data_IF_754949026800
#
_entry.id   IF_754949026800
#
_cell.length_a   1.000
_cell.length_b   1.000
_cell.length_c   1.000
_cell.angle_alpha   90.00
_cell.angle_beta   90.00
_cell.angle_gamma   90.00
#
_symmetry.space_group_name_H-M   'P 1'
#
loop_
_entity.id
_entity.type
_entity.pdbx_description
1 polymer ?
#
# COMPACT_ATOMS: atom_id res chain seq x y z
N UNK A 1 15.23 -63.02 80.36
CA UNK A 1 15.26 -62.04 79.45
C UNK A 1 14.79 -62.70 77.86
N UNK A 2 13.64 -62.44 77.56
CA UNK A 2 13.41 -63.00 75.69
C UNK A 2 12.45 -62.13 75.49
N UNK A 3 12.75 -60.85 74.91
CA UNK A 3 12.03 -60.18 74.64
C UNK A 3 11.18 -60.77 73.12
N UNK A 4 9.71 -61.05 73.06
CA UNK A 4 9.24 -61.28 71.85
C UNK A 4 8.65 -59.99 71.10
N UNK A 5 8.84 -59.82 69.60
CA UNK A 5 8.02 -58.79 69.26
C UNK A 5 6.94 -59.30 68.77
N UNK A 6 5.75 -58.42 69.02
CA UNK A 6 4.49 -58.17 68.94
C UNK A 6 4.07 -57.45 68.07
N UNK A 7 3.76 -58.79 66.82
CA UNK A 7 3.45 -58.45 65.20
C UNK A 7 2.56 -57.19 65.48
N UNK A 8 2.74 -56.11 64.91
CA UNK A 8 1.65 -54.74 65.31
C UNK A 8 0.67 -55.09 63.54
N UNK A 9 -0.22 -55.90 63.99
CA UNK A 9 -1.48 -56.37 62.82
C UNK A 9 -2.45 -55.21 62.93
N UNK A 10 -1.69 -53.95 62.40
CA UNK A 10 -3.45 -52.67 62.10
C UNK A 10 -4.22 -53.46 61.45
N UNK A 11 -5.66 -53.70 62.32
CA UNK A 11 -6.76 -53.98 61.61
C UNK A 11 -6.97 -52.50 60.65
N UNK A 12 -8.38 -52.62 59.71
CA UNK A 12 -8.55 -51.73 59.37
C UNK A 12 -7.79 -50.48 58.16
N UNK A 13 -7.29 -51.41 57.39
CA UNK A 13 -7.17 -50.79 56.02
C UNK A 13 -8.41 -51.81 55.13
N UNK A 14 -9.79 -51.39 54.81
CA UNK A 14 -10.36 -51.58 53.89
C UNK A 14 -9.94 -51.15 52.51
N UNK A 15 -9.63 -52.12 51.41
CA UNK A 15 -9.47 -51.42 50.03
C UNK A 15 -10.67 -50.48 49.50
N UNK A 16 -10.37 -49.23 49.33
CA UNK A 16 -11.48 -48.29 49.08
C UNK A 16 -11.86 -49.16 47.93
N UNK A 17 -13.09 -49.93 47.72
CA UNK A 17 -13.68 -50.33 46.94
C UNK A 17 -13.55 -49.35 45.28
N UNK A 18 -13.82 -50.13 43.81
CA UNK A 18 -13.80 -49.36 42.90
C UNK A 18 -14.19 -47.85 42.71
N UNK A 19 -13.57 -46.89 42.50
CA UNK A 19 -14.12 -45.61 42.76
C UNK A 19 -15.82 -45.39 41.61
N UNK A 20 -17.20 -44.96 42.25
CA UNK A 20 -18.00 -45.00 41.86
C UNK A 20 -17.54 -43.78 39.98
N UNK A 21 -18.49 -44.70 39.32
CA UNK A 21 -18.09 -44.08 37.61
C UNK A 21 -19.05 -42.28 37.87
N UNK A 22 -18.12 -41.40 37.77
CA UNK A 22 -17.88 -39.84 37.76
C UNK A 22 -19.82 -39.62 37.12
N UNK A 23 -20.14 -38.85 38.03
CA UNK A 23 -21.27 -38.02 37.49
C UNK A 23 -20.79 -37.28 36.10
N UNK A 24 -21.07 -37.83 34.82
CA UNK A 24 -21.20 -37.03 33.57
C UNK A 24 -21.35 -35.12 33.91
N UNK A 25 -22.12 -34.84 34.74
CA UNK A 25 -22.38 -33.49 35.07
C UNK A 25 -21.47 -32.72 35.88
N UNK A 26 -20.73 -33.73 36.15
CA UNK A 26 -19.86 -33.18 37.69
C UNK A 26 -18.60 -31.95 37.14
N UNK A 27 -18.65 -30.71 37.68
CA UNK A 27 -17.93 -29.98 37.08
C UNK A 27 -16.62 -30.44 36.78
N UNK A 28 -15.92 -29.88 35.71
CA UNK A 28 -14.59 -30.51 35.36
C UNK A 28 -13.15 -29.54 35.99
N UNK A 29 -13.51 -29.45 37.30
CA UNK A 29 -12.24 -28.21 37.79
C UNK A 29 -10.98 -28.67 37.80
N UNK A 30 -10.11 -29.59 37.61
CA UNK A 30 -9.04 -29.94 37.22
C UNK A 30 -8.74 -30.88 36.21
N UNK A 31 -9.16 -30.58 34.92
CA UNK A 31 -8.55 -31.97 34.47
C UNK A 31 -8.78 -31.07 32.67
N UNK A 32 -8.59 -29.94 32.55
CA UNK A 32 -8.61 -28.92 31.78
C UNK A 32 -7.39 -28.96 31.10
N UNK A 33 -6.86 -29.47 29.85
CA UNK A 33 -5.43 -29.40 29.02
C UNK A 33 -5.30 -27.83 29.38
N UNK A 34 -3.70 -27.10 29.49
CA UNK A 34 -3.08 -26.21 29.32
C UNK A 34 -3.47 -24.93 28.37
N UNK A 35 -3.66 -25.80 27.41
CA UNK A 35 -4.59 -25.32 25.93
C UNK A 35 -5.49 -24.79 26.10
N UNK A 36 -6.71 -25.34 26.71
CA UNK A 36 -7.81 -24.71 26.92
C UNK A 36 -8.15 -24.02 27.86
N UNK A 37 -7.37 -24.14 28.73
CA UNK A 37 -7.08 -22.84 29.76
C UNK A 37 -6.88 -21.15 28.75
N UNK A 38 -5.83 -21.29 28.49
CA UNK A 38 -5.27 -20.57 27.02
C UNK A 38 -6.74 -19.98 26.76
N UNK A 39 -7.32 -21.15 25.53
CA UNK A 39 -9.01 -20.30 24.95
C UNK A 39 -9.66 -19.92 25.86
N UNK A 40 -10.30 -20.37 27.39
CA UNK A 40 -10.68 -19.68 28.19
C UNK A 40 -10.29 -17.99 28.28
N UNK A 41 -9.17 -18.24 28.56
CA UNK A 41 -8.64 -17.07 29.09
C UNK A 41 -8.70 -15.85 28.08
N UNK A 42 -8.37 -16.33 26.37
CA UNK A 42 -8.30 -15.53 25.31
C UNK A 42 -9.78 -15.02 25.99
N UNK A 43 -10.65 -15.82 25.65
CA UNK A 43 -12.49 -15.68 25.80
C UNK A 43 -12.77 -14.36 26.62
N UNK A 44 -11.80 -14.55 27.81
CA UNK A 44 -12.08 -13.65 29.00
C UNK A 44 -12.02 -12.63 28.72
N UNK A 45 -10.38 -12.32 27.94
CA UNK A 45 -9.66 -11.07 27.24
C UNK A 45 -10.18 -10.82 25.83
N UNK A 46 -11.47 -11.43 24.94
CA UNK A 46 -12.17 -11.01 24.55
C UNK A 46 -13.82 -9.87 24.68
N UNK A 47 -13.44 -10.32 26.50
CA UNK A 47 -14.81 -9.57 27.62
C UNK A 47 -15.88 -10.32 27.79
N UNK A 48 -15.75 -11.86 28.06
CA UNK A 48 -16.60 -12.90 28.54
C UNK A 48 -16.43 -12.95 29.76
N UNK A 49 -17.27 -12.82 30.33
CA UNK A 49 -17.36 -12.72 32.25
C UNK A 49 -17.36 -14.13 32.44
N UNK A 50 -16.76 -14.00 33.67
CA UNK A 50 -16.18 -15.28 34.65
C UNK A 50 -17.41 -16.27 34.50
N UNK A 51 -18.76 -15.94 35.28
CA UNK A 51 -19.70 -16.60 35.01
C UNK A 51 -20.28 -17.43 33.94
N UNK A 52 -20.19 -16.65 32.88
CA UNK A 52 -20.40 -17.40 31.22
C UNK A 52 -19.82 -18.12 31.36
N UNK A 53 -18.07 -17.85 31.63
CA UNK A 53 -17.22 -19.11 31.22
C UNK A 53 -17.05 -19.78 31.84
N UNK A 54 -17.35 -20.02 33.41
CA UNK A 54 -18.20 -21.19 34.13
C UNK A 54 -19.01 -22.21 33.86
N UNK A 55 -19.81 -21.60 32.74
CA UNK A 55 -21.13 -22.10 32.32
C UNK A 55 -20.66 -22.61 31.35
N UNK A 56 -20.15 -21.91 30.28
CA UNK A 56 -19.48 -22.58 29.25
C UNK A 56 -18.52 -23.65 29.37
N UNK A 57 -17.79 -23.78 30.03
CA UNK A 57 -16.54 -24.89 30.21
C UNK A 57 -16.78 -25.90 31.14
N UNK A 58 -17.97 -25.65 31.88
CA UNK A 58 -18.52 -26.46 32.80
C UNK A 58 -17.53 -26.38 33.75
N UNK A 59 -17.06 -25.04 34.58
CA UNK A 59 -16.28 -25.28 35.80
C UNK A 59 -16.58 -23.99 36.42
N UNK A 60 -16.11 -24.14 37.77
CA UNK A 60 -16.28 -23.46 39.24
C UNK A 60 -15.64 -21.44 38.34
N UNK A 61 -16.93 -20.70 39.06
CA UNK A 61 -16.52 -19.20 38.71
C UNK A 61 -14.89 -19.21 39.67
N UNK A 62 -14.78 -19.70 40.50
CA UNK A 62 -13.54 -19.98 41.50
C UNK A 62 -12.23 -20.01 40.96
N UNK A 63 -12.31 -21.52 39.89
CA UNK A 63 -11.31 -21.58 39.31
C UNK A 63 -10.94 -20.87 38.27
N UNK A 64 -11.88 -20.03 37.78
CA UNK A 64 -11.76 -19.06 36.61
C UNK A 64 -11.00 -17.97 36.78
N UNK A 65 -11.68 -17.35 37.78
CA UNK A 65 -10.65 -15.97 38.55
C UNK A 65 -9.48 -16.44 39.04
N UNK A 66 -9.54 -17.84 39.92
CA UNK A 66 -7.93 -18.00 40.18
C UNK A 66 -6.53 -18.38 39.47
N UNK A 67 -7.28 -18.56 38.05
CA UNK A 67 -6.54 -18.51 36.59
C UNK A 67 -6.28 -17.41 36.21
N UNK A 68 -7.12 -16.40 36.18
CA UNK A 68 -6.90 -14.85 35.26
C UNK A 68 -6.26 -14.44 36.92
N UNK A 69 -6.06 -14.22 38.22
CA UNK A 69 -5.11 -13.55 38.75
C UNK A 69 -3.39 -14.00 38.63
N UNK A 70 -3.83 -15.78 38.60
CA UNK A 70 -2.54 -16.37 38.70
C UNK A 70 -1.79 -15.68 37.28
N UNK A 71 -2.30 -15.55 35.75
CA UNK A 71 -1.89 -14.93 34.78
C UNK A 71 -1.83 -13.55 34.53
N UNK A 72 -1.96 -13.02 36.11
CA UNK A 72 -1.40 -11.62 35.91
C UNK A 72 -2.50 -10.73 35.13
N UNK A 73 -3.89 -10.96 34.78
CA UNK A 73 -4.12 -10.42 34.11
C UNK A 73 -5.67 -9.76 34.68
N UNK A 74 -4.95 -7.88 34.76
CA UNK A 74 -5.87 -7.51 35.49
C UNK A 74 -6.96 -6.81 34.36
N UNK A 75 -8.43 -6.44 34.44
CA UNK A 75 -8.98 -6.05 33.23
C UNK A 75 -8.41 -5.00 32.99
N UNK A 76 -7.96 -3.80 33.73
CA UNK A 76 -7.03 -2.66 33.13
C UNK A 76 -6.15 -2.97 31.95
N UNK A 77 -4.99 -3.49 32.55
CA UNK A 77 -3.87 -4.42 31.54
C UNK A 77 -4.10 -4.88 30.21
N UNK A 78 -4.87 -5.62 30.22
CA UNK A 78 -5.90 -6.07 29.01
C UNK A 78 -6.51 -4.83 28.36
N UNK A 79 -7.76 -3.77 29.04
CA UNK A 79 -7.93 -3.06 27.88
C UNK A 79 -6.63 -1.79 27.98
N UNK A 80 -6.19 -1.26 28.60
CA UNK A 80 -5.18 -0.78 27.91
C UNK A 80 -3.66 -1.44 26.44
N UNK A 81 -3.88 -2.50 26.70
CA UNK A 81 -3.14 -3.48 25.70
C UNK A 81 -4.52 -3.65 24.55
N UNK A 82 -5.23 -3.56 24.46
CA UNK A 82 -6.12 -3.68 23.47
C UNK A 82 -6.42 -2.17 22.71
N UNK A 83 -6.29 -1.05 23.75
CA UNK A 83 -6.53 0.33 23.30
C UNK A 83 -5.19 0.87 22.56
N UNK A 84 -4.12 0.09 23.04
CA UNK A 84 -2.83 0.25 22.15
C UNK A 84 -2.75 -0.44 20.76
N UNK A 85 -3.19 -1.14 20.48
CA UNK A 85 -3.29 -2.44 19.81
C UNK A 85 -4.49 -1.81 18.50
N UNK A 86 -5.43 -1.34 18.75
CA UNK A 86 -6.26 -0.66 18.12
C UNK A 86 -5.62 0.61 17.74
N UNK A 87 -5.16 1.74 18.45
CA UNK A 87 -4.40 3.04 18.33
C UNK A 87 -3.36 2.59 17.49
N UNK A 88 -2.73 1.56 17.37
CA UNK A 88 -1.67 1.29 16.50
C UNK A 88 -1.82 0.86 15.12
N UNK A 89 -2.95 -0.02 15.09
CA UNK A 89 -3.44 -0.73 14.18
C UNK A 89 -4.34 0.87 12.96
N UNK A 90 -4.71 1.84 13.63
CA UNK A 90 -5.07 2.95 13.27
C UNK A 90 -4.26 3.50 12.54
N UNK A 91 -3.17 3.43 13.42
CA UNK A 91 -2.08 4.84 12.41
C UNK A 91 -1.45 4.09 11.58
N UNK A 92 -1.38 2.43 11.63
CA UNK A 92 -0.81 1.72 10.32
C UNK A 92 -1.70 1.80 9.11
N UNK A 93 -3.00 2.08 9.27
CA UNK A 93 -4.11 1.89 8.30
C UNK A 93 -4.24 3.36 7.65
N UNK A 94 -3.67 4.80 8.55
CA UNK A 94 -3.74 5.81 7.89
C UNK A 94 -2.31 6.08 7.09
N UNK A 95 -1.22 5.79 7.80
CA UNK A 95 -0.05 5.31 7.01
C UNK A 95 0.11 4.60 5.85
N UNK A 96 -0.47 3.78 5.33
CA UNK A 96 -0.77 2.98 4.26
C UNK A 96 -1.64 3.59 3.57
N UNK A 97 -2.40 4.49 3.78
CA UNK A 97 -3.37 5.41 3.22
C UNK A 97 -2.59 6.68 2.51
N UNK A 98 -1.64 7.10 3.28
CA UNK A 98 -0.93 8.06 2.76
C UNK A 98 0.28 7.86 1.89
N UNK A 99 0.74 6.39 2.20
CA UNK A 99 1.41 5.38 1.07
C UNK A 99 0.82 5.41 0.00
N UNK A 100 -0.32 5.17 -0.46
CA UNK A 100 -1.30 4.52 -0.99
C UNK A 100 -2.02 5.59 -1.85
N UNK A 101 -1.73 7.18 -1.15
CA UNK A 101 -2.99 8.56 -1.64
C UNK A 101 -2.08 8.42 -3.38
N UNK A 102 -3.48 8.75 -4.27
CA UNK A 102 -3.04 9.55 -5.63
C UNK A 102 -1.53 10.00 -5.69
N UNK A 103 -1.09 11.03 -4.89
CA UNK A 103 -0.27 12.11 -4.99
C UNK A 103 0.99 11.16 -4.42
N UNK A 104 0.84 10.10 -3.61
CA UNK A 104 2.34 9.86 -3.51
C UNK A 104 2.53 8.79 -4.69
N UNK A 105 1.72 8.03 -5.12
CA UNK A 105 1.19 6.98 -6.26
C UNK A 105 1.96 7.63 -7.52
N UNK A 106 1.31 8.94 -7.90
CA UNK A 106 1.81 9.69 -8.80
C UNK A 106 3.57 10.18 -8.97
N UNK A 107 3.86 10.61 -7.70
CA UNK A 107 5.14 11.03 -7.35
C UNK A 107 6.53 9.69 -7.71
N UNK A 108 5.48 8.71 -7.41
CA UNK A 108 6.23 7.24 -7.58
C UNK A 108 6.51 7.25 -9.00
N UNK A 109 5.26 7.18 -9.63
CA UNK A 109 5.41 6.86 -11.46
C UNK A 109 6.26 7.73 -11.93
N UNK A 110 5.92 8.88 -11.93
CA UNK A 110 6.31 9.96 -12.59
C UNK A 110 7.82 10.79 -12.21
N UNK A 111 8.60 9.96 -11.15
CA UNK A 111 9.73 10.49 -10.59
C UNK A 111 10.43 10.87 -11.71
N UNK A 112 11.21 11.91 -11.59
CA UNK A 112 12.10 12.50 -12.71
C UNK A 112 11.35 13.43 -13.80
N UNK A 113 9.94 13.75 -13.79
CA UNK A 113 9.08 14.61 -14.70
C UNK A 113 9.51 16.40 -14.37
N UNK A 114 9.85 16.28 -13.19
CA UNK A 114 10.06 17.83 -12.27
C UNK A 114 11.51 18.37 -12.88
N UNK A 115 12.56 17.32 -13.73
CA UNK A 115 13.53 17.56 -14.16
C UNK A 115 13.39 17.98 -15.82
N UNK A 116 12.62 17.88 -16.73
CA UNK A 116 12.28 18.32 -17.85
C UNK A 116 12.08 19.89 -17.63
N UNK A 117 13.49 20.32 -18.84
CA UNK A 117 13.11 22.04 -19.18
C UNK A 117 11.86 22.53 -19.53
N UNK A 118 11.25 23.41 -19.45
CA UNK A 118 10.01 24.47 -19.98
C UNK A 118 9.58 23.62 -21.70
N UNK A 119 10.70 23.57 -22.09
CA UNK A 119 10.73 22.98 -23.54
C UNK A 119 10.08 21.50 -24.02
N UNK A 120 11.24 20.38 -23.18
CA UNK A 120 10.77 19.56 -23.08
C UNK A 120 9.25 19.13 -22.37
N UNK A 121 8.93 19.98 -21.15
CA UNK A 121 7.93 19.70 -21.03
C UNK A 121 6.26 19.79 -22.23
N UNK A 122 6.89 20.79 -22.84
CA UNK A 122 6.06 20.85 -24.32
C UNK A 122 6.23 20.20 -25.08
N UNK A 123 7.27 19.32 -25.50
CA UNK A 123 7.55 18.17 -26.50
C UNK A 123 6.87 16.95 -26.20
N UNK A 124 5.67 16.86 -27.12
CA UNK A 124 5.10 15.17 -27.17
C UNK A 124 6.07 14.13 -27.27
N UNK A 125 7.27 14.34 -27.87
CA UNK A 125 8.25 12.40 -28.09
C UNK A 125 8.41 12.70 -26.86
N UNK A 126 9.43 13.65 -25.19
CA UNK A 126 9.54 13.70 -24.23
C UNK A 126 8.48 13.16 -23.37
N UNK A 127 6.97 13.76 -23.46
CA UNK A 127 5.95 13.06 -22.81
C UNK A 127 6.03 12.18 -22.88
N UNK A 128 5.93 11.09 -24.37
CA UNK A 128 5.72 9.91 -24.82
C UNK A 128 7.13 9.14 -24.06
N UNK A 129 8.34 9.41 -23.68
CA UNK A 129 8.88 9.10 -23.10
C UNK A 129 8.91 8.99 -21.56
N UNK A 130 8.35 9.51 -21.22
CA UNK A 130 8.32 9.41 -19.75
C UNK A 130 6.84 8.99 -19.29
N UNK A 131 5.95 9.36 -20.20
CA UNK A 131 4.81 8.19 -19.84
C UNK A 131 5.04 6.81 -20.06
N UNK A 132 5.63 5.95 -21.09
CA UNK A 132 6.54 5.17 -21.31
C UNK A 132 7.65 4.14 -19.79
N UNK A 133 8.01 5.27 -19.75
CA UNK A 133 8.95 4.82 -18.04
C UNK A 133 8.17 4.83 -17.39
N UNK A 134 6.72 5.68 -16.57
CA UNK A 134 5.94 5.81 -16.01
C UNK A 134 4.91 4.06 -16.01
N UNK A 135 4.69 3.67 -16.98
CA UNK A 135 3.86 2.60 -17.45
C UNK A 135 4.88 1.06 -16.99
N UNK A 136 6.21 1.42 -17.04
CA UNK A 136 7.04 0.35 -16.47
C UNK A 136 7.09 0.41 -15.39
N UNK A 137 7.44 1.04 -14.48
CA UNK A 137 6.88 1.33 -12.78
C UNK A 137 5.60 1.43 -12.49
N UNK A 138 4.90 1.17 -13.09
CA UNK A 138 3.53 0.70 -12.86
C UNK A 138 2.84 -0.78 -12.96
N UNK A 139 3.96 -1.08 -13.83
CA UNK A 139 3.61 -2.71 -13.95
C UNK A 139 4.91 -3.45 -12.79
N UNK A 140 5.95 -3.00 -12.48
CA UNK A 140 6.15 -3.23 -11.28
C UNK A 140 5.88 -3.08 -10.01
N UNK A 141 4.75 -2.45 -10.07
CA UNK A 141 3.92 -1.91 -8.71
C UNK A 141 2.49 -2.73 -8.99
N UNK A 142 2.41 -3.23 -9.66
CA UNK A 142 1.78 -4.39 -10.01
C UNK A 142 -0.04 -3.50 -10.31
N UNK A 143 0.59 -2.52 -10.21
CA UNK A 143 -0.73 -0.95 -11.00
C UNK A 143 -1.22 -1.12 -12.19
N UNK A 144 -1.85 -2.19 -12.51
CA UNK A 144 -2.19 -3.12 -13.84
C UNK A 144 -2.89 -1.76 -14.85
N UNK A 145 -4.22 -1.24 -13.96
CA UNK A 145 -5.19 0.02 -14.70
C UNK A 145 -3.58 1.60 -15.06
N UNK A 146 -3.35 2.01 -14.27
CA UNK A 146 -2.36 2.44 -14.53
C UNK A 146 -1.52 2.03 -15.53
N UNK A 147 -0.93 1.36 -15.28
CA UNK A 147 -0.22 1.03 -16.43
C UNK A 147 -0.44 0.83 -18.43
N UNK A 148 -1.50 0.54 -18.41
CA UNK A 148 -2.48 0.27 -19.52
C UNK A 148 -3.09 2.02 -19.64
N UNK A 149 -3.57 2.94 -19.08
CA UNK A 149 -3.72 3.81 -19.09
C UNK A 149 -2.48 5.05 -19.68
N UNK A 150 -1.42 4.72 -19.18
CA UNK A 150 0.12 5.26 -19.40
C UNK A 150 0.65 4.89 -20.71
N UNK A 151 0.67 3.65 -21.04
CA UNK A 151 0.84 3.22 -22.40
C UNK A 151 0.03 3.49 -23.85
N UNK A 152 -1.29 3.95 -23.20
CA UNK A 152 -2.25 4.92 -23.99
C UNK A 152 -1.53 6.12 -24.40
N UNK A 153 -1.30 6.77 -23.35
CA UNK A 153 -0.99 8.23 -23.19
C UNK A 153 0.51 8.42 -23.97
N UNK A 154 1.36 7.23 -23.76
CA UNK A 154 2.86 7.43 -24.52
C UNK A 154 2.23 7.11 -26.16
N UNK A 155 1.54 6.59 -26.42
CA UNK A 155 1.13 6.38 -28.26
C UNK A 155 0.35 7.32 -28.14
N UNK A 156 -0.25 8.10 -27.64
CA UNK A 156 -1.46 9.56 -27.80
C UNK A 156 0.40 10.30 -28.36
N UNK A 157 0.91 11.13 -27.69
CA UNK A 157 2.04 11.68 -27.82
C UNK A 157 2.79 11.34 -28.37
N UNK A 158 3.30 10.08 -28.87
CA UNK A 158 3.70 9.35 -30.13
C UNK A 158 3.40 10.03 -31.36
N UNK A 159 1.86 9.87 -31.23
CA UNK A 159 1.22 10.08 -32.76
C UNK A 159 1.29 11.48 -32.79
N UNK A 160 1.61 12.42 -32.11
CA UNK A 160 1.31 13.93 -31.95
C UNK A 160 2.76 14.04 -32.45
N UNK A 161 3.73 13.90 -31.49
CA UNK A 161 5.15 14.06 -31.80
C UNK A 161 5.31 13.82 -33.72
N UNK A 162 5.01 12.76 -34.06
CA UNK A 162 4.90 12.12 -35.86
C UNK A 162 3.91 13.06 -36.59
N UNK A 163 3.11 13.73 -36.00
CA UNK A 163 2.74 14.87 -37.02
C UNK A 163 3.16 15.79 -36.79
N UNK A 164 4.05 16.32 -35.86
CA UNK A 164 4.82 17.63 -35.83
C UNK A 164 5.72 17.56 -36.63
N UNK A 165 6.24 16.40 -36.66
CA UNK A 165 7.60 16.19 -37.33
C UNK A 165 7.13 16.28 -39.15
N UNK A 166 6.11 15.85 -39.33
CA UNK A 166 5.77 15.72 -40.48
C UNK A 166 5.32 17.11 -41.25
N UNK A 167 4.59 18.02 -40.12
CA UNK A 167 4.47 19.17 -40.71
C UNK A 167 5.53 20.32 -40.47
N UNK A 168 6.57 20.41 -40.08
CA UNK A 168 7.61 20.28 -40.01
C UNK A 168 8.70 20.24 -41.44
N UNK A 169 8.44 18.90 -41.77
CA UNK A 169 9.09 18.07 -42.95
C UNK A 169 8.27 18.88 -44.16
N UNK A 170 6.91 18.92 -44.24
CA UNK A 170 6.81 19.72 -45.20
C UNK A 170 6.69 21.13 -45.99
N UNK A 171 7.05 21.92 -44.47
CA UNK A 171 7.63 23.28 -44.48
C UNK A 171 9.03 23.52 -44.87
N UNK A 172 9.80 22.32 -44.99
CA UNK A 172 11.13 22.59 -45.54
C UNK A 172 11.03 21.98 -46.85
N UNK A 173 10.81 20.95 -47.13
CA UNK A 173 10.68 20.28 -48.46
C UNK A 173 9.44 21.28 -49.90
N UNK A 174 9.42 22.33 -49.19
CA UNK A 174 9.56 23.19 -50.31
C UNK A 174 10.23 23.42 -50.91
N UNK A 175 10.92 23.68 -52.16
CA UNK A 175 12.27 23.91 -52.69
C UNK A 175 12.01 25.50 -53.10
N UNK A 176 12.57 26.37 -52.42
CA UNK A 176 12.35 27.46 -52.59
C UNK A 176 12.19 28.03 -53.99
N UNK A 177 10.78 28.50 -54.58
CA UNK A 177 10.25 28.56 -55.88
C UNK A 177 11.46 29.48 -56.72
N UNK A 178 11.79 28.89 -57.76
CA UNK A 178 13.25 29.62 -59.10
C UNK A 178 12.65 31.19 -58.77
N UNK A 179 11.28 31.22 -59.05
CA UNK A 179 10.89 32.41 -58.88
C UNK A 179 10.70 33.42 -58.07
N UNK A 180 10.78 33.25 -56.76
CA UNK A 180 11.14 33.82 -55.20
C UNK A 180 12.68 34.37 -55.55
N UNK A 181 13.38 32.83 -55.91
CA UNK A 181 15.25 33.55 -55.96
C UNK A 181 15.22 34.20 -57.00
N UNK A 182 14.37 34.12 -58.77
CA UNK A 182 14.27 35.14 -59.40
C UNK A 182 14.05 36.66 -58.82
N UNK A 183 13.24 36.83 -58.28
CA UNK A 183 12.33 38.19 -57.37
C UNK A 183 13.52 38.57 -56.53
N UNK A 184 14.17 37.72 -55.85
CA UNK A 184 15.32 38.69 -54.60
C UNK A 184 16.44 39.33 -55.53
N UNK A 185 16.31 38.30 -56.81
CA UNK A 185 17.98 38.35 -57.63
C UNK A 185 17.81 39.62 -58.59
N UNK A 186 16.10 40.03 -59.18
CA UNK A 186 16.12 41.45 -59.93
C UNK A 186 16.39 42.42 -58.70
N UNK A 187 15.76 42.47 -57.63
CA UNK A 187 15.64 43.30 -56.41
C UNK A 187 16.55 43.98 -56.45
N UNK A 188 17.87 42.63 -55.70
CA UNK A 188 19.33 42.97 -55.69
C UNK A 188 20.24 43.58 -56.94
N UNK A 189 19.96 43.26 -57.99
CA UNK A 189 20.62 43.87 -59.05
C UNK A 189 19.91 44.84 -59.50
N UNK A 190 18.90 45.52 -59.33
CA UNK A 190 18.07 46.75 -59.84
C UNK A 190 17.41 46.58 -60.88
N UNK A 191 17.11 45.60 -61.51
CA UNK A 191 16.88 45.57 -62.53
C UNK A 191 14.79 46.07 -62.71
N UNK A 192 14.39 46.92 -61.59
CA UNK A 192 12.88 47.44 -61.90
C UNK A 192 13.48 48.68 -62.08
N UNK A 193 13.42 48.76 -63.23
CA UNK A 193 13.14 50.37 -64.24
C UNK A 193 11.67 50.11 -64.65
N UNK A 194 10.74 50.49 -63.45
CA UNK A 194 10.31 51.38 -64.09
C UNK A 194 9.93 52.70 -63.33
N UNK A 195 10.42 54.40 -64.00
CA UNK A 195 9.74 55.22 -64.51
C UNK A 195 10.15 56.48 -63.21
N UNK A 196 11.01 56.72 -63.27
CA UNK A 196 11.56 58.32 -62.44
C UNK A 196 12.14 58.92 -63.41
N UNK A 197 11.93 59.69 -64.30
CA UNK A 197 12.88 61.37 -64.43
C UNK A 197 13.45 61.75 -64.29
N UNK A 198 14.85 61.81 -63.73
CA UNK A 198 15.78 62.42 -62.95
C UNK A 198 15.35 64.15 -63.37
N UNK A 199 14.58 64.96 -62.24
CA UNK A 199 14.64 66.33 -62.62
C UNK A 199 16.24 66.97 -62.03
N UNK A 200 16.94 67.32 -63.29
CA UNK A 200 18.38 68.13 -62.69
C UNK A 200 17.91 69.35 -62.25
N UNK A 201 18.91 69.80 -61.22
CA UNK A 201 18.26 70.90 -60.18
C UNK A 201 18.79 71.95 -61.53
N UNK A 202 18.53 73.16 -62.29
CA UNK A 202 19.47 73.90 -62.67
C UNK A 202 20.39 74.59 -61.66
N UNK A 203 21.71 74.95 -62.20
CA UNK A 203 22.96 75.59 -61.52
C UNK A 203 22.87 76.68 -62.24
N UNK A 204 22.93 78.20 -61.79
CA UNK A 204 22.63 79.54 -61.53
C UNK A 204 23.16 80.06 -62.91
#
# INVERSE_FOLDING_TARGET
>A
MTDTPLANTYPHRTPKGPRKPRDPDAPAHYRLSTETWEIILKEYREGATAPFLALKWRVSQHAVRKRITQHGATKRDWGDAQAIGQALAREAELEEARRNSPEAVAARLFTGIAELDETEAGDPAALARVATRASGRAMTGRLWAEARALVGLAEGYARLADRAARGRGDAWAQEPDEAAYEAVRRKLLGTDTEDGEPVWPEAD
#
